data_IF_496313098360
#
_entry.id   IF_496313098360
#
_cell.length_a   1.000
_cell.length_b   1.000
_cell.length_c   1.000
_cell.angle_alpha   90.00
_cell.angle_beta   90.00
_cell.angle_gamma   90.00
#
_symmetry.space_group_name_H-M   'P 1'
#
loop_
_entity.id
_entity.type
_entity.pdbx_description
1 polymer ?
#
# COMPACT_ATOMS: atom_id res chain seq x y z
N UNK A 1 21.91 16.44 -33.02
CA UNK A 1 21.39 16.48 -31.75
C UNK A 1 21.55 14.98 -31.31
N UNK A 2 22.27 15.00 -30.36
CA UNK A 2 22.61 13.22 -30.19
C UNK A 2 22.29 12.32 -28.85
N UNK A 3 21.30 13.14 -28.21
CA UNK A 3 20.99 12.88 -26.83
C UNK A 3 19.51 12.81 -26.86
N UNK A 4 19.03 11.89 -27.42
CA UNK A 4 17.19 12.32 -27.45
C UNK A 4 16.86 11.51 -26.34
N UNK A 5 17.79 10.43 -25.09
CA UNK A 5 17.47 10.68 -24.26
C UNK A 5 16.94 11.37 -22.89
N UNK A 6 18.22 12.77 -23.02
CA UNK A 6 18.11 13.71 -22.38
C UNK A 6 16.39 14.67 -22.63
N UNK A 7 16.50 14.27 -23.54
CA UNK A 7 15.11 15.51 -23.93
C UNK A 7 14.34 14.64 -23.65
N UNK A 8 13.88 13.19 -23.86
CA UNK A 8 12.52 12.73 -22.90
C UNK A 8 12.79 13.20 -21.52
N UNK A 9 13.68 12.56 -20.62
CA UNK A 9 13.97 12.72 -19.63
C UNK A 9 13.74 14.39 -18.92
N UNK A 10 14.05 15.57 -19.13
CA UNK A 10 13.84 17.02 -18.69
C UNK A 10 12.37 17.15 -19.03
N UNK A 11 11.89 16.41 -20.46
CA UNK A 11 10.34 16.68 -20.99
C UNK A 11 9.13 16.20 -19.81
N UNK A 12 9.62 14.65 -19.06
CA UNK A 12 9.30 13.72 -18.15
C UNK A 12 9.21 14.83 -16.59
N UNK A 13 10.47 15.28 -16.27
CA UNK A 13 10.95 16.04 -15.39
C UNK A 13 10.02 17.35 -15.07
N UNK A 14 9.88 18.30 -16.52
CA UNK A 14 8.69 19.67 -16.59
C UNK A 14 7.65 18.79 -15.91
N UNK A 15 6.94 17.68 -16.38
CA UNK A 15 6.08 17.05 -16.53
C UNK A 15 5.50 17.39 -14.83
N UNK A 16 6.35 16.39 -13.85
CA UNK A 16 6.75 16.16 -12.52
C UNK A 16 6.30 17.54 -11.73
N UNK A 17 7.28 18.25 -12.26
CA UNK A 17 7.31 19.68 -11.56
C UNK A 17 5.89 20.95 -12.03
N UNK A 18 5.40 20.34 -13.07
CA UNK A 18 4.40 21.53 -13.56
C UNK A 18 2.97 20.71 -12.82
N UNK A 19 2.95 19.58 -12.54
CA UNK A 19 1.70 18.95 -11.14
C UNK A 19 1.95 19.82 -10.24
N UNK A 20 2.97 19.91 -9.46
CA UNK A 20 3.15 20.59 -8.47
C UNK A 20 2.75 21.85 -8.18
N UNK A 21 2.31 22.49 -9.71
CA UNK A 21 2.20 24.35 -9.83
C UNK A 21 0.61 24.28 -10.08
N UNK A 22 -0.32 23.64 -10.36
CA UNK A 22 -1.66 23.33 -10.86
C UNK A 22 -2.13 22.26 -10.58
N UNK A 23 -2.83 22.28 -9.39
CA UNK A 23 -3.65 21.29 -8.32
C UNK A 23 -5.18 21.46 -9.71
N UNK A 24 -4.79 20.56 -10.58
CA UNK A 24 -5.93 19.78 -11.73
C UNK A 24 -7.06 18.61 -11.59
N UNK A 25 -7.98 18.55 -11.40
CA UNK A 25 -8.68 17.52 -11.39
C UNK A 25 -8.52 16.17 -11.94
N UNK A 26 -7.79 14.73 -11.94
CA UNK A 26 -7.53 13.71 -12.73
C UNK A 26 -8.08 13.47 -13.35
N UNK A 27 -9.75 13.83 -13.76
CA UNK A 27 -10.07 13.40 -14.97
C UNK A 27 -9.84 14.53 -16.27
N UNK A 28 -9.72 15.87 -16.21
CA UNK A 28 -9.11 16.79 -16.43
C UNK A 28 -7.63 16.33 -17.57
N UNK A 29 -6.56 16.11 -17.21
CA UNK A 29 -5.44 15.27 -16.97
C UNK A 29 -5.35 13.84 -17.86
N UNK A 30 -6.10 12.86 -17.60
CA UNK A 30 -6.81 12.14 -18.37
C UNK A 30 -7.27 12.34 -20.08
N UNK A 31 -8.41 12.96 -19.80
CA UNK A 31 -8.77 13.59 -20.97
C UNK A 31 -7.60 14.15 -21.79
N UNK A 32 -6.97 14.58 -21.18
CA UNK A 32 -5.70 15.55 -22.33
C UNK A 32 -4.45 14.84 -22.40
N UNK A 33 -4.10 13.65 -21.74
CA UNK A 33 -3.57 12.66 -21.96
C UNK A 33 -3.74 11.59 -23.43
N UNK A 34 -5.18 11.66 -23.31
CA UNK A 34 -5.83 10.71 -24.45
C UNK A 34 -5.78 11.64 -25.38
N UNK A 35 -6.09 13.06 -25.98
CA UNK A 35 -6.23 13.61 -26.83
C UNK A 35 -5.18 13.92 -27.41
N UNK A 36 -3.82 14.00 -26.52
CA UNK A 36 -2.23 14.23 -27.11
C UNK A 36 -1.84 12.72 -27.91
N UNK A 37 -2.54 11.75 -26.90
CA UNK A 37 -2.12 10.09 -27.56
C UNK A 37 -2.92 10.05 -28.83
N UNK A 38 -3.70 10.34 -29.03
CA UNK A 38 -4.31 10.08 -29.73
C UNK A 38 -3.51 11.26 -31.49
N UNK A 39 -3.53 12.87 -30.94
CA UNK A 39 -3.06 13.34 -32.20
C UNK A 39 -1.51 12.66 -32.50
N UNK A 40 -0.85 11.83 -31.45
CA UNK A 40 0.54 11.63 -31.81
C UNK A 40 -0.19 10.17 -33.01
N UNK A 41 -0.70 9.38 -32.86
CA UNK A 41 -0.70 8.57 -33.47
C UNK A 41 -1.52 9.22 -35.10
N UNK A 42 -2.07 10.04 -34.45
CA UNK A 42 -2.49 10.77 -35.94
C UNK A 42 -1.61 11.33 -36.81
N UNK A 43 -0.51 11.88 -36.19
CA UNK A 43 0.54 13.04 -36.71
C UNK A 43 1.62 11.89 -37.24
N UNK A 44 1.52 10.50 -36.34
CA UNK A 44 2.66 9.29 -36.54
C UNK A 44 2.00 8.60 -37.99
N UNK A 45 0.52 8.23 -37.90
CA UNK A 45 0.30 7.47 -39.25
C UNK A 45 -0.01 8.68 -40.89
N UNK A 46 0.45 9.91 -40.23
CA UNK A 46 -0.02 10.53 -41.68
C UNK A 46 1.18 11.48 -41.91
N UNK A 47 2.09 11.69 -41.55
CA UNK A 47 3.58 12.28 -41.73
C UNK A 47 4.74 11.58 -41.86
N UNK A 48 4.60 10.64 -40.72
CA UNK A 48 6.24 9.57 -40.89
C UNK A 48 7.13 10.31 -40.23
N UNK A 49 7.99 11.32 -40.34
CA UNK A 49 9.07 11.99 -40.10
C UNK A 49 8.72 13.47 -39.06
N UNK A 50 7.66 13.78 -38.72
CA UNK A 50 7.94 14.88 -37.44
C UNK A 50 7.23 14.81 -36.11
N UNK A 51 7.08 13.16 -36.09
CA UNK A 51 6.66 13.39 -34.83
C UNK A 51 7.41 13.52 -33.68
N UNK A 52 8.57 13.95 -33.88
CA UNK A 52 9.67 13.93 -32.41
C UNK A 52 8.45 14.96 -31.52
N UNK A 53 8.17 16.10 -31.69
CA UNK A 53 7.47 16.85 -30.55
C UNK A 53 5.96 16.36 -29.94
N UNK A 54 5.09 15.30 -30.60
CA UNK A 54 4.68 14.81 -30.01
C UNK A 54 4.68 14.04 -29.51
N UNK A 55 5.60 12.97 -29.68
CA UNK A 55 6.29 12.04 -28.44
C UNK A 55 6.80 13.13 -27.22
N UNK A 56 7.73 14.17 -27.25
CA UNK A 56 7.97 15.35 -26.71
C UNK A 56 6.47 15.08 -25.70
N UNK A 57 5.94 15.61 -25.97
CA UNK A 57 4.69 16.11 -25.34
C UNK A 57 4.14 14.84 -24.89
N UNK A 58 3.89 14.23 -25.26
CA UNK A 58 3.47 12.64 -24.33
C UNK A 58 4.13 12.63 -23.30
N UNK A 59 5.74 12.60 -23.32
CA UNK A 59 6.65 12.25 -21.67
C UNK A 59 5.98 13.44 -21.11
N UNK A 60 5.85 14.54 -21.15
CA UNK A 60 5.50 15.77 -20.53
C UNK A 60 3.74 14.81 -19.87
N UNK A 61 3.09 14.90 -20.64
CA UNK A 61 1.85 14.60 -19.78
C UNK A 61 2.07 13.25 -19.35
N UNK A 62 2.31 12.30 -19.75
CA UNK A 62 3.00 11.03 -18.77
C UNK A 62 3.26 11.81 -17.29
N UNK A 63 4.50 12.31 -17.31
CA UNK A 63 5.56 13.16 -16.40
C UNK A 63 4.49 13.27 -15.33
N UNK A 64 3.34 14.58 -15.71
CA UNK A 64 2.44 14.99 -15.02
C UNK A 64 1.07 14.19 -14.51
N UNK A 65 0.98 13.03 -15.23
CA UNK A 65 -0.05 12.43 -15.15
C UNK A 65 0.39 11.55 -13.56
N UNK A 66 1.75 10.96 -13.79
CA UNK A 66 2.27 10.43 -12.68
C UNK A 66 2.73 10.91 -11.66
N UNK A 67 2.66 12.47 -11.37
CA UNK A 67 2.70 12.88 -10.30
C UNK A 67 1.57 13.41 -10.06
N UNK A 68 0.12 13.54 -10.44
CA UNK A 68 -0.88 13.65 -10.50
C UNK A 68 -1.75 12.60 -9.45
N UNK A 69 -1.22 11.05 -9.98
CA UNK A 69 -1.80 10.11 -9.34
C UNK A 69 -1.19 10.00 -7.70
N UNK A 70 -0.01 10.27 -7.60
CA UNK A 70 0.92 10.45 -6.37
C UNK A 70 -0.11 11.50 -5.74
N UNK A 71 -0.81 12.12 -5.76
CA UNK A 71 -0.80 13.76 -4.95
C UNK A 71 -2.50 13.54 -4.22
N UNK A 72 -3.44 12.38 -4.76
CA UNK A 72 -4.52 13.09 -4.28
C UNK A 72 -5.54 12.13 -3.42
N UNK A 73 -4.15 11.87 -2.49
CA UNK A 73 -4.65 11.28 -0.93
C UNK A 73 -3.99 12.70 0.01
N UNK A 74 -3.51 13.34 -0.77
CA UNK A 74 -3.11 14.39 0.58
C UNK A 74 -4.38 15.55 0.69
N UNK A 75 -4.92 15.13 1.89
CA UNK A 75 -5.98 16.39 2.95
C UNK A 75 -7.36 16.25 2.52
N UNK A 76 -7.82 14.75 2.23
CA UNK A 76 -8.75 14.00 2.98
C UNK A 76 -8.85 12.38 3.41
N UNK A 77 -7.73 12.27 3.88
CA UNK A 77 -7.32 11.09 4.60
C UNK A 77 -7.24 11.50 6.31
N UNK A 78 -7.75 10.15 6.94
CA UNK A 78 -7.66 9.88 8.37
C UNK A 78 -7.04 10.58 8.97
N UNK A 79 -5.80 11.44 8.31
CA UNK A 79 -4.66 12.19 9.40
C UNK A 79 -5.35 13.23 9.63
N UNK A 80 -6.47 13.66 9.05
CA UNK A 80 -7.28 14.76 9.86
C UNK A 80 -7.67 14.46 11.08
N UNK A 81 -7.85 13.68 11.76
CA UNK A 81 -8.36 12.91 13.46
C UNK A 81 -7.55 12.91 14.20
N UNK A 82 -6.17 13.22 13.82
CA UNK A 82 -4.73 12.76 14.64
C UNK A 82 -5.36 13.98 16.06
N UNK A 83 -4.58 12.87 16.89
CA UNK A 83 -5.06 13.37 18.50
C UNK A 83 -6.04 13.16 19.10
N UNK A 84 -7.48 12.37 18.20
CA UNK A 84 -8.75 12.49 18.79
C UNK A 84 -9.13 11.15 18.73
N UNK A 85 -10.03 10.91 19.73
CA UNK A 85 -10.70 9.13 19.81
C UNK A 85 -12.16 9.08 18.66
N UNK A 86 -11.90 8.05 17.58
CA UNK A 86 -13.09 8.31 16.50
C UNK A 86 -13.12 6.66 16.43
N UNK A 87 -14.43 6.69 15.65
CA UNK A 87 -14.62 5.19 15.42
C UNK A 87 -14.49 5.73 13.78
N UNK A 88 -13.44 4.08 13.05
CA UNK A 88 -12.71 4.06 11.74
C UNK A 88 -13.69 3.12 10.96
N UNK A 89 -14.70 3.57 9.89
CA UNK A 89 -14.86 2.14 8.93
C UNK A 89 -13.82 1.99 8.18
N UNK A 90 -13.55 0.83 8.09
CA UNK A 90 -12.67 0.54 6.20
C UNK A 90 -12.29 -0.35 6.52
N UNK A 91 -12.07 -1.41 4.77
CA UNK A 91 -12.09 -2.26 4.69
C UNK A 91 -10.31 -2.88 4.88
N UNK A 92 -10.45 -4.21 5.43
CA UNK A 92 -8.92 -4.90 5.65
C UNK A 92 -8.25 -4.68 4.30
N UNK A 93 -6.80 -4.09 4.16
CA UNK A 93 -5.81 -4.02 2.71
C UNK A 93 -4.87 -5.17 2.79
N UNK A 94 -4.56 -5.56 4.23
CA UNK A 94 -3.74 -6.48 3.70
C UNK A 94 -3.75 -7.97 5.04
N UNK A 95 -2.96 -8.78 5.13
CA UNK A 95 -3.24 -9.56 5.79
C UNK A 95 -2.46 -9.15 7.56
N UNK A 96 -3.36 -9.99 8.42
CA UNK A 96 -3.11 -9.17 9.61
C UNK A 96 -1.17 -9.40 9.92
N UNK A 97 -0.92 -8.38 10.38
CA UNK A 97 0.86 -8.99 11.32
C UNK A 97 0.30 -9.23 13.15
N UNK A 98 1.29 -10.00 13.29
CA UNK A 98 1.23 -10.36 14.89
C UNK A 98 2.25 -9.59 15.65
N UNK A 99 1.73 -8.81 16.88
CA UNK A 99 3.06 -8.56 17.26
C UNK A 99 3.90 -9.68 18.32
N UNK A 100 5.21 -9.18 18.25
CA UNK A 100 6.09 -9.84 18.51
C UNK A 100 5.95 -10.57 20.27
N UNK A 101 4.69 -9.91 20.37
CA UNK A 101 4.64 -10.54 22.16
C UNK A 101 3.15 -11.46 21.89
N UNK A 102 2.94 -11.63 21.21
CA UNK A 102 1.86 -12.50 20.41
C UNK A 102 0.27 -12.41 20.51
N UNK A 103 -0.26 -11.11 21.53
CA UNK A 103 -1.39 -10.95 22.03
C UNK A 103 -1.70 -9.48 20.50
N UNK A 104 -1.09 -8.76 19.99
CA UNK A 104 -1.39 -7.48 19.48
C UNK A 104 -1.12 -7.68 18.03
N UNK A 105 -2.44 -7.42 17.44
CA UNK A 105 -2.75 -7.87 16.10
C UNK A 105 -2.48 -6.26 15.30
N UNK A 106 -2.05 -6.16 14.42
CA UNK A 106 -1.98 -5.05 13.06
C UNK A 106 -2.00 -5.34 11.72
N UNK A 107 -3.10 -4.66 11.76
CA UNK A 107 -3.98 -4.15 10.25
C UNK A 107 -3.51 -3.16 9.43
N UNK A 108 -3.89 -2.85 8.72
CA UNK A 108 -3.72 -1.89 7.22
C UNK A 108 -5.24 -1.92 7.00
N UNK A 109 -5.91 -0.57 7.35
CA UNK A 109 -7.22 -0.47 6.74
C UNK A 109 -7.55 0.80 6.32
N UNK A 110 -8.17 0.52 4.64
CA UNK A 110 -8.49 1.55 3.48
C UNK A 110 -9.80 2.54 3.96
N UNK A 111 -9.35 2.85 4.88
CA UNK A 111 -10.54 3.91 5.35
C UNK A 111 -11.40 4.60 4.33
N UNK A 112 -12.59 4.47 4.51
CA UNK A 112 -14.25 4.55 4.03
C UNK A 112 -15.03 6.06 5.05
N UNK A 113 -15.10 5.85 6.09
CA UNK A 113 -15.94 6.79 7.08
C UNK A 113 -15.20 6.59 8.29
N UNK A 114 -14.87 7.92 8.77
CA UNK A 114 -15.16 7.92 10.39
C UNK A 114 -15.90 8.87 10.98
N UNK A 115 -16.14 8.71 12.19
CA UNK A 115 -17.31 9.15 13.12
C UNK A 115 -16.45 10.10 14.13
N UNK A 116 -17.04 11.28 14.30
CA UNK A 116 -16.37 11.88 15.34
C UNK A 116 -17.61 12.43 16.44
N UNK A 117 -18.09 11.45 17.52
CA UNK A 117 -19.23 11.83 17.89
C UNK A 117 -20.49 11.51 17.52
N UNK A 118 -20.97 12.58 16.85
CA UNK A 118 -22.30 12.54 15.65
C UNK A 118 -21.99 12.64 14.87
N UNK A 119 -20.84 13.44 14.18
CA UNK A 119 -20.50 14.00 12.87
C UNK A 119 -19.70 12.54 12.02
N UNK A 120 -20.64 12.36 10.69
CA UNK A 120 -19.88 11.60 9.83
C UNK A 120 -19.39 12.34 8.86
N UNK A 121 -17.43 12.05 8.66
CA UNK A 121 -17.12 12.34 7.41
C UNK A 121 -16.61 11.47 6.75
N UNK A 122 -16.64 11.37 5.53
CA UNK A 122 -16.33 10.37 4.51
C UNK A 122 -14.79 10.75 3.77
N UNK A 123 -13.92 9.91 4.10
CA UNK A 123 -12.69 9.45 3.89
C UNK A 123 -12.00 8.97 3.19
N UNK A 124 -10.55 8.38 2.45
CA UNK A 124 -9.80 8.21 1.98
C UNK A 124 -8.31 7.91 1.86
N UNK A 125 -7.72 6.84 2.36
CA UNK A 125 -6.42 6.73 2.97
C UNK A 125 -6.18 5.69 3.73
N UNK A 126 -5.08 5.04 3.55
CA UNK A 126 -4.53 4.13 4.71
C UNK A 126 -4.49 4.33 6.35
N UNK A 127 -4.71 3.59 7.42
CA UNK A 127 -4.60 3.36 8.45
C UNK A 127 -3.82 2.72 8.88
N UNK A 128 -2.73 2.49 9.58
CA UNK A 128 -1.98 0.84 10.29
C UNK A 128 -3.02 1.28 11.33
N UNK A 129 -4.46 -0.27 11.86
CA UNK A 129 -4.42 0.04 13.10
C UNK A 129 -4.12 -1.30 13.89
N UNK A 130 -3.88 -0.91 15.14
CA UNK A 130 -2.94 -1.86 16.21
C UNK A 130 -4.36 -1.99 17.05
N UNK A 131 -4.63 -3.40 17.35
CA UNK A 131 -5.62 -3.84 18.15
C UNK A 131 -4.66 -4.62 19.09
N UNK A 132 -4.95 -4.24 20.64
CA UNK A 132 -4.29 -4.29 21.70
C UNK A 132 -4.98 -5.48 22.18
N UNK A 133 -4.41 -6.91 22.72
CA UNK A 133 -5.12 -7.83 23.03
C UNK A 133 -5.55 -9.09 21.97
N UNK A 134 -5.81 -10.47 22.62
CA UNK A 134 -6.08 -11.28 21.95
C UNK A 134 -7.37 -11.43 21.12
N UNK A 135 -7.93 -11.35 19.83
CA UNK A 135 -8.97 -11.03 19.61
C UNK A 135 -9.52 -12.11 18.17
N UNK A 136 -11.03 -11.97 17.82
CA UNK A 136 -11.10 -12.31 16.44
C UNK A 136 -10.06 -12.10 15.32
N UNK A 137 -9.52 -12.88 14.63
CA UNK A 137 -8.75 -12.70 13.34
C UNK A 137 -9.43 -12.54 12.01
N UNK A 138 -9.56 -10.82 11.84
CA UNK A 138 -9.78 -10.31 10.52
C UNK A 138 -9.09 -10.73 9.25
N UNK A 139 -9.68 -10.93 8.13
CA UNK A 139 -9.02 -10.78 6.84
C UNK A 139 -9.15 -10.12 5.66
N UNK A 140 -8.13 -10.06 5.21
CA UNK A 140 -7.97 -8.85 3.68
C UNK A 140 -9.58 -9.07 3.08
N UNK A 141 -9.95 -7.99 2.86
CA UNK A 141 -11.08 -7.33 1.97
C UNK A 141 -12.58 -7.75 3.44
N UNK A 142 -12.77 -7.92 4.27
CA UNK A 142 -13.39 -7.35 5.80
C UNK A 142 -13.54 -6.14 6.03
N UNK A 143 -14.98 -5.77 5.90
CA UNK A 143 -15.03 -4.46 6.39
C UNK A 143 -15.19 -4.30 8.20
N UNK A 144 -14.27 -3.68 8.60
CA UNK A 144 -14.12 -3.65 10.07
C UNK A 144 -15.01 -2.12 10.61
N UNK A 145 -15.43 -2.01 11.56
CA UNK A 145 -15.37 -1.11 12.43
C UNK A 145 -14.71 -0.70 13.79
N UNK A 146 -13.50 -0.13 13.88
CA UNK A 146 -12.86 0.14 15.12
C UNK A 146 -12.81 1.09 15.76
N UNK A 147 -12.83 1.48 16.90
CA UNK A 147 -13.31 2.60 17.99
C UNK A 147 -11.69 2.44 18.44
N UNK A 148 -10.81 4.02 18.66
CA UNK A 148 -9.58 3.65 19.07
C UNK A 148 -9.16 5.21 18.67
N UNK A 149 -7.77 5.73 19.35
CA UNK A 149 -6.87 7.19 19.12
C UNK A 149 -6.44 6.92 18.03
N UNK A 150 -6.54 7.91 17.78
CA UNK A 150 -5.80 8.25 15.67
C UNK A 150 -4.75 9.25 16.25
N UNK A 151 -3.48 8.84 15.91
CA UNK A 151 -2.53 9.86 16.03
C UNK A 151 -1.34 9.52 14.71
N UNK A 152 -0.77 10.52 14.49
CA UNK A 152 0.72 10.23 13.50
C UNK A 152 1.77 9.80 14.24
N UNK A 153 2.50 9.03 12.90
CA UNK A 153 3.58 8.68 13.47
C UNK A 153 4.50 10.00 14.00
N UNK A 154 5.35 9.25 15.19
CA UNK A 154 6.40 10.71 15.52
C UNK A 154 7.56 10.33 14.81
N UNK A 155 8.52 11.41 14.73
CA UNK A 155 9.75 11.80 14.12
C UNK A 155 10.80 11.01 14.84
N UNK A 156 11.51 10.67 14.12
CA UNK A 156 12.97 9.46 14.16
C UNK A 156 13.88 10.43 15.96
N UNK A 157 13.42 9.69 16.82
CA UNK A 157 13.73 10.02 18.42
C UNK A 157 15.46 10.45 18.11
N UNK A 158 16.28 9.85 17.78
CA UNK A 158 18.00 9.97 17.24
C UNK A 158 18.31 10.17 16.27
N UNK A 159 19.33 10.62 15.81
CA UNK A 159 19.90 10.81 14.67
C UNK A 159 20.63 9.63 14.29
N UNK A 160 20.14 9.40 12.97
CA UNK A 160 20.40 8.16 12.27
C UNK A 160 19.70 6.80 12.23
N UNK A 161 18.57 7.22 13.25
CA UNK A 161 17.36 6.13 13.45
C UNK A 161 16.88 5.67 12.70
N UNK A 162 16.17 4.87 12.48
CA UNK A 162 15.15 4.56 11.20
C UNK A 162 13.92 5.59 11.51
N UNK A 163 13.55 5.80 9.91
CA UNK A 163 12.73 6.70 10.25
C UNK A 163 11.32 5.95 9.65
N UNK A 164 10.45 5.60 10.17
CA UNK A 164 9.28 5.09 10.31
C UNK A 164 8.14 5.73 10.31
N UNK A 165 7.99 6.94 9.88
CA UNK A 165 7.09 8.22 9.39
C UNK A 165 7.34 7.86 7.99
N UNK A 166 8.94 8.51 7.67
CA UNK A 166 8.71 7.81 5.82
C UNK A 166 8.69 6.88 5.76
N UNK A 167 9.38 5.44 6.20
CA UNK A 167 8.52 4.22 6.19
C UNK A 167 6.93 4.01 5.66
N UNK A 168 5.97 4.58 6.12
CA UNK A 168 4.66 4.54 6.24
C UNK A 168 4.30 5.27 5.60
N UNK A 169 4.62 6.71 5.01
CA UNK A 169 4.55 7.99 3.98
C UNK A 169 4.46 6.99 2.88
N UNK A 170 6.12 6.28 2.43
CA UNK A 170 5.95 5.94 1.66
C UNK A 170 5.51 4.46 1.00
N UNK A 171 4.21 3.85 1.96
CA UNK A 171 3.17 3.00 1.75
C UNK A 171 1.94 3.50 1.65
N UNK A 172 1.75 4.50 1.59
CA UNK A 172 0.55 5.65 2.02
C UNK A 172 -0.28 5.57 2.82
N UNK A 173 0.53 5.09 4.04
CA UNK A 173 -0.24 5.37 5.56
C UNK A 173 -0.03 6.50 6.25
N UNK A 174 -0.45 7.27 6.53
CA UNK A 174 0.05 8.94 7.10
C UNK A 174 -0.53 8.84 8.56
N UNK A 175 -1.32 7.89 9.12
CA UNK A 175 -1.82 8.00 10.33
C UNK A 175 -1.92 6.24 10.78
N UNK A 176 -1.85 6.47 12.10
CA UNK A 176 -1.77 5.62 12.66
C UNK A 176 -2.83 5.41 14.11
N UNK A 177 -3.56 4.12 14.33
CA UNK A 177 -5.04 4.07 15.18
C UNK A 177 -4.62 3.40 16.62
N UNK A 178 -4.68 2.72 17.61
CA UNK A 178 -4.50 2.58 18.82
C UNK A 178 -5.72 2.08 18.86
N UNK A 179 -6.28 0.71 19.52
CA UNK A 179 -7.64 0.49 19.31
C UNK A 179 -7.16 -0.39 20.48
N UNK A 180 -8.15 0.28 21.78
CA UNK A 180 -7.60 -0.30 23.11
C UNK A 180 -8.58 -1.61 24.03
N UNK A 181 -8.33 -3.21 22.85
CA UNK A 181 -8.82 -4.44 23.43
C UNK A 181 -9.73 -4.50 21.98
N UNK A 182 -10.14 -6.10 21.84
CA UNK A 182 -10.98 -7.18 21.20
C UNK A 182 -12.05 -6.46 20.35
N UNK A 183 -12.81 -6.33 21.69
CA UNK A 183 -14.28 -5.43 21.90
C UNK A 183 -14.28 -4.43 21.45
N UNK A 184 -13.57 -3.39 20.81
CA UNK A 184 -13.43 -2.05 20.07
C UNK A 184 -13.41 -2.24 18.74
N UNK A 185 -13.11 -3.64 18.43
CA UNK A 185 -13.29 -3.61 17.04
C UNK A 185 -14.00 -4.64 16.47
N UNK A 186 -14.73 -5.00 15.33
CA UNK A 186 -15.73 -5.66 15.03
C UNK A 186 -15.85 -5.74 12.94
N UNK A 187 -16.58 -6.70 12.84
CA UNK A 187 -17.19 -6.98 11.34
C UNK A 187 -18.19 -6.51 10.94
N UNK A 188 -18.19 -5.70 10.07
CA UNK A 188 -19.92 -4.70 9.92
C UNK A 188 -19.81 -5.72 8.86
N UNK A 189 -21.19 -6.60 8.40
CA UNK A 189 -21.75 -7.06 7.70
C UNK A 189 -21.47 -6.47 6.29
N UNK A 190 -20.54 -6.99 4.97
CA UNK A 190 -19.93 -6.67 4.11
C UNK A 190 -20.89 -7.33 2.77
N UNK A 191 -21.47 -6.87 1.77
CA UNK A 191 -22.22 -7.76 0.64
C UNK A 191 -20.57 -8.34 0.19
N UNK A 192 -20.46 -9.56 0.07
CA UNK A 192 -19.17 -10.02 -0.11
C UNK A 192 -18.70 -9.83 -1.62
N UNK A 193 -17.40 -8.93 -1.90
CA UNK A 193 -16.69 -8.75 -2.67
C UNK A 193 -15.83 -10.03 -3.42
N UNK A 194 -16.07 -10.98 -4.30
CA UNK A 194 -14.98 -11.87 -4.63
C UNK A 194 -13.70 -10.81 -5.37
N UNK A 195 -13.10 -10.79 -4.75
CA UNK A 195 -11.29 -9.74 -5.01
C UNK A 195 -10.43 -10.76 -5.57
N UNK A 196 -9.52 -10.79 -6.70
CA UNK A 196 -8.74 -11.35 -7.10
C UNK A 196 -7.48 -12.06 -6.13
N UNK A 197 -7.38 -10.72 -4.82
CA UNK A 197 -6.37 -11.08 -4.20
C UNK A 197 -6.87 -11.77 -3.43
N UNK A 198 -8.42 -12.05 -2.47
CA UNK A 198 -9.29 -12.29 -1.83
C UNK A 198 -8.66 -14.03 -2.07
N UNK A 199 -8.83 -14.41 -3.55
CA UNK A 199 -8.77 -15.63 -4.01
C UNK A 199 -7.61 -16.45 -3.76
N UNK A 200 -6.66 -15.53 -4.02
CA UNK A 200 -5.11 -15.85 -4.18
C UNK A 200 -5.05 -15.96 -2.59
N UNK A 201 -5.26 -15.07 -1.82
CA UNK A 201 -4.87 -15.31 -0.39
C UNK A 201 -5.78 -16.08 0.77
N UNK A 202 -6.82 -17.23 0.19
CA UNK A 202 -7.41 -18.28 0.14
C UNK A 202 -6.85 -19.13 -0.20
N UNK A 203 -6.25 -19.36 -1.36
CA UNK A 203 -5.56 -20.58 -2.08
C UNK A 203 -3.96 -20.63 -1.41
N UNK A 204 -3.50 -19.58 -1.14
CA UNK A 204 -2.35 -19.17 0.01
C UNK A 204 -2.67 -19.89 1.09
N UNK A 205 -3.81 -19.74 2.06
CA UNK A 205 -4.27 -20.22 3.55
C UNK A 205 -4.33 -21.81 3.36
N UNK A 206 -5.19 -22.00 1.81
CA UNK A 206 -5.68 -23.62 1.81
C UNK A 206 -3.57 -24.25 1.49
N UNK A 207 -3.15 -23.87 0.80
CA UNK A 207 -1.35 -24.42 0.65
C UNK A 207 -1.18 -24.64 1.61
N UNK A 208 -0.54 -23.91 2.71
CA UNK A 208 -0.35 -23.67 4.51
C UNK A 208 -0.99 -24.29 4.93
N UNK A 209 -2.40 -24.77 4.82
CA UNK A 209 -3.16 -25.70 5.85
C UNK A 209 -2.31 -27.43 5.39
N UNK A 210 -2.14 -27.70 4.05
CA UNK A 210 -2.04 -28.90 3.62
C UNK A 210 -1.01 -29.01 3.76
N UNK A 211 0.67 -27.84 4.32
CA UNK A 211 1.74 -28.16 4.54
C UNK A 211 1.94 -28.03 5.89
N UNK A 212 1.38 -27.48 6.70
CA UNK A 212 1.29 -27.88 8.00
C UNK A 212 0.97 -29.34 8.36
N UNK A 213 -0.25 -29.89 7.89
CA UNK A 213 -0.82 -31.12 8.34
C UNK A 213 -0.06 -32.57 7.16
N UNK A 214 0.95 -31.90 6.33
CA UNK A 214 1.94 -33.04 5.43
C UNK A 214 3.13 -32.96 6.20
N UNK A 215 3.56 -31.73 6.39
CA UNK A 215 5.30 -31.81 6.89
C UNK A 215 5.47 -32.09 8.25
N UNK A 216 6.59 -32.09 8.65
CA UNK A 216 6.93 -31.16 9.67
C UNK A 216 7.24 -29.73 10.47
N UNK A 217 6.89 -28.96 11.26
CA UNK A 217 6.98 -27.53 11.49
C UNK A 217 8.15 -26.82 10.70
N UNK A 218 9.61 -27.73 10.68
CA UNK A 218 10.38 -26.91 10.12
C UNK A 218 10.25 -26.62 8.53
N UNK A 219 9.96 -28.26 8.13
CA UNK A 219 9.44 -27.89 6.93
C UNK A 219 8.96 -27.32 5.87
N UNK A 220 7.60 -26.99 6.86
CA UNK A 220 6.36 -26.50 6.45
C UNK A 220 6.79 -24.46 5.99
N UNK A 221 7.68 -24.63 7.51
CA UNK A 221 7.99 -23.06 7.66
C UNK A 221 8.88 -22.24 6.36
N UNK A 222 9.82 -23.35 6.41
CA UNK A 222 10.76 -23.64 4.84
C UNK A 222 10.09 -23.44 3.48
N UNK A 223 9.01 -24.53 3.05
CA UNK A 223 7.91 -24.02 2.02
C UNK A 223 7.60 -23.13 1.91
N UNK A 224 6.91 -22.29 3.42
CA UNK A 224 6.22 -21.09 3.31
C UNK A 224 7.00 -20.15 3.17
N UNK A 225 8.21 -20.37 3.31
CA UNK A 225 9.24 -19.15 3.17
C UNK A 225 9.28 -19.03 1.66
N UNK A 226 9.25 -20.37 0.73
CA UNK A 226 10.24 -20.26 -0.59
C UNK A 226 8.78 -19.62 -1.37
N UNK A 227 7.60 -20.34 -1.23
CA UNK A 227 6.48 -20.10 -2.16
C UNK A 227 5.89 -18.58 -1.79
N UNK A 228 6.20 -18.14 -0.46
CA UNK A 228 5.05 -17.52 0.04
C UNK A 228 6.06 -15.85 0.49
N UNK A 229 7.30 -16.26 0.45
CA UNK A 229 8.04 -15.31 1.44
C UNK A 229 7.89 -14.85 2.58
N UNK A 230 7.39 -16.16 3.50
CA UNK A 230 7.16 -15.77 5.24
C UNK A 230 8.07 -16.49 5.84
N UNK A 231 8.77 -15.98 6.21
CA UNK A 231 9.87 -16.15 6.82
C UNK A 231 9.73 -16.02 8.93
N UNK A 232 8.89 -15.68 8.89
CA UNK A 232 8.09 -15.30 10.35
C UNK A 232 8.21 -16.84 11.44
N UNK A 233 7.41 -17.84 10.84
CA UNK A 233 8.08 -19.02 11.28
C UNK A 233 9.50 -19.77 11.40
N UNK A 234 10.09 -19.44 10.43
CA UNK A 234 11.40 -20.40 10.07
C UNK A 234 12.63 -19.88 11.70
N UNK A 235 12.68 -21.01 12.24
CA UNK A 235 14.03 -21.09 13.35
C UNK A 235 15.03 -20.55 13.01
N UNK A 236 15.99 -19.49 13.84
CA UNK A 236 17.34 -19.23 13.39
C UNK A 236 18.20 -19.97 13.42
N UNK A 237 18.52 -21.37 13.60
CA UNK A 237 19.30 -22.25 13.21
C UNK A 237 18.90 -22.70 11.57
N UNK A 238 17.81 -22.80 11.41
CA UNK A 238 17.69 -22.71 10.17
C UNK A 238 17.96 -21.48 8.98
N UNK A 239 17.65 -20.42 9.37
CA UNK A 239 17.78 -19.64 8.68
C UNK A 239 19.64 -19.22 9.01
N UNK A 240 20.82 -19.73 9.98
CA UNK A 240 21.72 -19.49 10.08
C UNK A 240 22.82 -20.48 8.97
N UNK A 241 21.93 -21.62 8.54
CA UNK A 241 22.30 -23.29 7.81
C UNK A 241 22.12 -22.02 6.46
N UNK A 242 21.22 -21.22 5.99
CA UNK A 242 20.77 -20.38 4.71
C UNK A 242 21.94 -19.54 4.54
N UNK A 243 22.56 -18.79 5.70
CA UNK A 243 22.87 -17.98 5.69
C UNK A 243 24.65 -18.36 5.29
N UNK A 244 24.98 -19.49 5.86
CA UNK A 244 26.44 -20.18 5.92
C UNK A 244 26.57 -20.80 4.53
N UNK A 245 25.23 -21.08 4.61
CA UNK A 245 25.30 -21.95 2.97
C UNK A 245 25.16 -21.08 1.35
N UNK A 246 25.17 -19.78 1.92
CA UNK A 246 24.75 -18.84 0.39
C UNK A 246 23.26 -18.99 0.06
N UNK A 247 22.79 -20.02 0.30
CA UNK A 247 21.22 -20.32 -0.31
C UNK A 247 20.18 -19.10 0.13
N UNK A 248 20.49 -18.36 0.73
CA UNK A 248 19.31 -17.46 1.80
C UNK A 248 18.70 -16.55 0.26
N UNK A 249 19.22 -16.51 -0.58
CA UNK A 249 18.55 -15.90 -1.97
C UNK A 249 17.61 -16.71 -2.58
N UNK A 250 17.24 -18.12 -2.15
CA UNK A 250 16.40 -18.53 -2.39
C UNK A 250 14.97 -18.60 -2.16
N UNK A 251 15.06 -17.73 -1.14
CA UNK A 251 13.42 -17.00 -0.06
C UNK A 251 13.56 -15.82 -0.72
N UNK A 252 12.29 -15.64 -1.42
CA UNK A 252 11.76 -14.66 -2.11
C UNK A 252 11.95 -13.29 -0.66
N UNK A 253 12.37 -12.35 -0.73
CA UNK A 253 12.32 -11.37 0.35
C UNK A 253 11.41 -10.48 -0.11
N UNK A 254 9.91 -10.54 0.49
CA UNK A 254 8.67 -9.58 0.46
C UNK A 254 9.04 -8.34 1.66
N UNK A 255 9.65 -7.12 0.90
CA UNK A 255 9.56 -6.17 1.19
C UNK A 255 8.23 -5.37 1.53
#
# INVERSE_FOLDING_TARGET
MNRPLLVVTICFTLGIIFNSLLVVESGIIFAALLAVSCLALACYALYRREGAAVILLLFVFLGWFWAGVGEHVAGRGPEQFAGHYVTLEGTVDSEPRYGSGGDDAVYVLAAKTVYLGERRVETTGLVQVKVKGSGPVYSYGEQLRADGFVYRPGEPGNFGAFNYRDYLDRRGIHCLMTVMGPEHIRAVASEGRLSPVGLALECKNALRLVADSTLNQRQAAVLGGMLFGSRDRIDRATNDIFAETGVAHVMPVVE
#
